data_IF_163257563036
#
_entry.id   IF_163257563036
#
_cell.length_a   1.000
_cell.length_b   1.000
_cell.length_c   1.000
_cell.angle_alpha   90.00
_cell.angle_beta   90.00
_cell.angle_gamma   90.00
#
_symmetry.space_group_name_H-M   'P 1'
#
loop_
_entity.id
_entity.type
_entity.pdbx_description
1 polymer ?
#
# COMPACT_ATOMS: atom_id res chain seq x y z
N UNK A 1 -39.83 30.72 -24.71
CA UNK A 1 -38.16 30.71 -23.76
C UNK A 1 -37.92 29.69 -25.43
N UNK A 2 -36.93 30.71 -26.05
CA UNK A 2 -36.76 29.06 -27.46
C UNK A 2 -35.95 28.34 -26.51
N UNK A 3 -36.07 27.43 -27.34
CA UNK A 3 -34.59 25.82 -26.70
C UNK A 3 -33.50 26.71 -27.07
N UNK A 4 -32.51 27.06 -27.14
CA UNK A 4 -31.54 26.95 -27.34
C UNK A 4 -31.08 25.23 -27.62
N UNK A 5 -31.49 25.00 -29.08
CA UNK A 5 -30.88 23.97 -29.81
C UNK A 5 -29.20 23.59 -29.12
N UNK A 6 -29.00 22.68 -28.07
CA UNK A 6 -27.73 22.09 -28.34
C UNK A 6 -27.38 22.11 -29.66
N UNK A 7 -25.95 22.86 -29.49
CA UNK A 7 -24.90 22.65 -30.45
C UNK A 7 -24.11 21.20 -30.62
N UNK A 8 -24.13 20.18 -30.17
CA UNK A 8 -23.82 18.72 -30.20
C UNK A 8 -25.49 17.83 -29.71
N UNK A 9 -25.19 16.72 -30.19
CA UNK A 9 -26.06 16.05 -30.60
C UNK A 9 -25.82 14.42 -30.73
N UNK A 10 -27.12 13.24 -30.12
CA UNK A 10 -26.59 11.94 -30.05
C UNK A 10 -27.73 11.42 -30.51
N UNK A 11 -28.49 11.52 -31.79
CA UNK A 11 -29.80 11.42 -32.12
C UNK A 11 -29.52 10.07 -33.23
N UNK A 12 -28.30 9.94 -33.88
CA UNK A 12 -27.94 8.62 -34.61
C UNK A 12 -26.46 8.65 -34.83
N UNK A 13 -26.17 7.65 -35.32
CA UNK A 13 -24.32 8.00 -35.75
C UNK A 13 -24.13 8.95 -36.30
N UNK A 14 -25.26 9.42 -37.37
CA UNK A 14 -24.53 10.84 -38.65
C UNK A 14 -24.04 11.93 -37.58
N UNK A 15 -24.98 12.44 -36.60
CA UNK A 15 -25.25 13.63 -35.77
C UNK A 15 -24.19 13.41 -34.05
N UNK A 16 -23.91 12.27 -34.28
CA UNK A 16 -22.73 11.47 -32.84
C UNK A 16 -21.59 12.26 -33.59
N UNK A 17 -21.50 11.81 -35.04
CA UNK A 17 -20.00 12.11 -35.62
C UNK A 17 -20.03 13.68 -36.46
N UNK A 18 -21.06 14.58 -36.54
CA UNK A 18 -21.03 15.93 -36.60
C UNK A 18 -20.54 16.64 -35.34
N UNK A 19 -21.04 15.98 -34.12
CA UNK A 19 -20.76 16.68 -32.71
C UNK A 19 -19.16 16.21 -32.48
N UNK A 20 -18.49 15.00 -32.86
CA UNK A 20 -17.42 15.33 -32.88
C UNK A 20 -16.55 16.19 -33.74
N UNK A 21 -16.90 16.16 -34.78
CA UNK A 21 -16.46 16.89 -35.64
C UNK A 21 -16.18 18.27 -35.41
N UNK A 22 -17.35 19.24 -35.07
CA UNK A 22 -17.39 20.40 -34.12
C UNK A 22 -17.06 20.48 -32.82
N UNK A 23 -16.54 19.64 -32.67
CA UNK A 23 -16.05 19.28 -30.75
C UNK A 23 -14.57 19.72 -30.89
N UNK A 24 -13.76 19.25 -32.47
CA UNK A 24 -12.36 19.41 -32.54
C UNK A 24 -11.94 21.02 -32.53
N UNK A 25 -12.30 21.84 -32.47
CA UNK A 25 -12.31 23.62 -32.57
C UNK A 25 -11.82 23.41 -30.98
N UNK A 26 -12.78 22.89 -30.21
CA UNK A 26 -12.23 23.00 -28.76
C UNK A 26 -11.18 22.29 -28.06
N UNK A 27 -10.86 23.00 -26.72
CA UNK A 27 -9.68 22.48 -25.71
C UNK A 27 -9.90 21.03 -25.61
N UNK A 28 -9.19 19.99 -25.60
CA UNK A 28 -9.59 18.65 -25.27
C UNK A 28 -9.69 18.00 -23.48
N UNK A 29 -9.55 18.99 -23.11
CA UNK A 29 -10.32 18.26 -21.46
C UNK A 29 -12.08 18.28 -21.80
N UNK A 30 -12.77 20.09 -22.60
CA UNK A 30 -13.69 20.15 -22.93
C UNK A 30 -14.41 19.27 -23.49
N UNK A 31 -13.75 18.79 -24.94
CA UNK A 31 -14.04 17.85 -25.91
C UNK A 31 -14.41 15.92 -24.52
N UNK A 32 -13.05 15.78 -24.47
CA UNK A 32 -13.72 15.10 -23.18
C UNK A 32 -14.94 14.85 -22.13
N UNK A 33 -14.74 15.88 -21.72
CA UNK A 33 -16.07 16.43 -20.87
C UNK A 33 -17.67 16.27 -21.44
N UNK A 34 -18.01 16.67 -22.55
CA UNK A 34 -18.88 17.13 -23.53
C UNK A 34 -19.37 15.85 -24.28
N UNK A 35 -18.20 15.28 -24.42
CA UNK A 35 -18.47 13.41 -25.14
C UNK A 35 -19.23 12.73 -23.73
N UNK A 36 -18.51 12.90 -22.68
CA UNK A 36 -19.22 11.90 -21.53
C UNK A 36 -20.70 12.19 -21.31
N UNK A 37 -20.97 13.69 -21.37
CA UNK A 37 -22.01 14.40 -21.10
C UNK A 37 -22.98 14.26 -21.93
N UNK A 38 -22.36 14.03 -23.05
CA UNK A 38 -23.50 13.57 -24.07
C UNK A 38 -23.79 11.75 -24.35
N UNK A 39 -23.34 11.21 -24.02
CA UNK A 39 -23.34 9.40 -23.56
C UNK A 39 -23.82 9.42 -21.96
N UNK A 40 -23.61 10.41 -21.16
CA UNK A 40 -25.22 10.13 -20.29
C UNK A 40 -26.31 11.04 -20.31
N UNK A 41 -26.19 11.57 -21.27
CA UNK A 41 -27.61 11.84 -21.81
C UNK A 41 -28.49 10.72 -22.55
N UNK A 42 -27.67 10.38 -23.82
CA UNK A 42 -28.24 9.64 -24.73
C UNK A 42 -28.82 8.27 -23.85
N UNK A 43 -27.69 7.66 -22.82
CA UNK A 43 -28.66 6.28 -21.91
C UNK A 43 -29.32 6.50 -21.23
N UNK A 44 -29.58 7.70 -21.02
CA UNK A 44 -31.20 8.31 -20.28
C UNK A 44 -32.37 7.97 -21.04
N UNK A 45 -32.11 9.11 -22.65
CA UNK A 45 -32.69 8.91 -23.51
C UNK A 45 -32.99 7.38 -23.85
N UNK A 46 -32.08 6.52 -23.93
CA UNK A 46 -32.64 5.12 -24.15
C UNK A 46 -33.25 4.67 -23.24
N UNK A 47 -32.79 4.63 -22.47
CA UNK A 47 -34.29 4.33 -21.34
C UNK A 47 -35.16 4.43 -21.50
N UNK A 48 -35.47 5.37 -21.84
CA UNK A 48 -37.27 6.21 -22.15
C UNK A 48 -37.93 6.08 -23.65
N UNK A 49 -36.90 5.31 -24.34
CA UNK A 49 -37.06 5.62 -26.08
C UNK A 49 -37.72 3.54 -26.26
N UNK A 50 -39.09 3.72 -26.29
CA UNK A 50 -39.66 2.77 -26.86
C UNK A 50 -39.16 2.07 -28.48
N UNK A 51 -39.30 2.97 -29.17
CA UNK A 51 -39.27 2.81 -30.66
C UNK A 51 -37.89 2.15 -31.30
N UNK A 52 -37.58 0.85 -31.52
CA UNK A 52 -37.13 -0.09 -31.81
C UNK A 52 -35.56 0.55 -32.98
N UNK A 53 -36.27 1.02 -33.72
CA UNK A 53 -35.09 1.96 -35.09
C UNK A 53 -34.22 3.26 -34.24
N UNK A 54 -34.84 4.02 -33.00
CA UNK A 54 -35.16 4.82 -32.78
C UNK A 54 -33.50 4.62 -31.44
N UNK A 55 -34.04 3.36 -30.81
CA UNK A 55 -33.35 2.19 -30.09
C UNK A 55 -32.18 2.41 -30.34
N UNK A 56 -32.19 1.63 -31.85
CA UNK A 56 -30.66 1.28 -32.46
C UNK A 56 -29.94 2.64 -32.91
N UNK A 57 -30.33 3.88 -33.03
CA UNK A 57 -29.92 5.07 -33.73
C UNK A 57 -29.36 5.55 -32.41
N UNK A 58 -29.70 5.75 -31.36
CA UNK A 58 -28.85 6.15 -29.91
C UNK A 58 -27.94 5.31 -29.34
N UNK A 59 -27.98 3.50 -29.67
CA UNK A 59 -26.97 2.88 -28.74
C UNK A 59 -26.04 3.24 -30.10
N UNK A 60 -26.14 3.37 -31.95
CA UNK A 60 -25.11 3.53 -32.60
C UNK A 60 -24.01 4.97 -32.48
N UNK A 61 -25.48 5.81 -32.09
CA UNK A 61 -24.62 7.31 -31.70
C UNK A 61 -23.48 6.97 -30.05
N UNK A 62 -24.16 6.14 -29.17
CA UNK A 62 -23.27 6.03 -28.15
C UNK A 62 -21.89 4.99 -28.25
N UNK A 63 -22.12 4.13 -29.19
CA UNK A 63 -20.85 3.45 -29.49
C UNK A 63 -19.96 4.42 -30.54
N UNK A 64 -20.34 5.04 -31.23
CA UNK A 64 -19.39 6.41 -31.47
C UNK A 64 -18.84 6.98 -30.89
N UNK A 65 -19.42 7.83 -29.61
CA UNK A 65 -18.70 8.49 -28.70
C UNK A 65 -17.94 7.21 -27.83
N UNK A 66 -17.75 6.52 -27.45
CA UNK A 66 -17.32 5.60 -27.06
C UNK A 66 -16.22 5.46 -27.48
N UNK A 67 -15.96 4.41 -28.93
CA UNK A 67 -14.90 4.79 -29.78
C UNK A 67 -13.87 5.76 -29.56
N UNK A 68 -14.54 6.72 -29.78
CA UNK A 68 -13.88 7.90 -29.91
C UNK A 68 -13.54 8.50 -28.76
N UNK A 69 -14.16 8.38 -27.34
CA UNK A 69 -13.40 8.30 -26.08
C UNK A 69 -11.87 7.22 -26.17
N UNK A 70 -12.43 5.91 -26.61
CA UNK A 70 -11.07 4.56 -26.58
C UNK A 70 -9.53 5.15 -27.33
N UNK A 71 -9.85 6.25 -28.58
CA UNK A 71 -8.80 6.84 -29.31
C UNK A 71 -7.97 7.75 -28.59
N UNK A 72 -8.78 8.50 -28.11
CA UNK A 72 -8.31 9.69 -27.75
C UNK A 72 -8.16 10.22 -25.76
N UNK A 73 -8.30 9.14 -25.29
CA UNK A 73 -7.68 9.06 -23.86
C UNK A 73 -6.39 8.99 -24.11
N UNK A 74 -5.59 10.32 -23.99
CA UNK A 74 -4.12 10.17 -23.74
C UNK A 74 -4.30 10.49 -22.26
N UNK A 75 -4.29 8.97 -21.45
CA UNK A 75 -3.73 8.85 -19.94
C UNK A 75 -3.74 10.51 -18.99
N UNK A 76 -5.35 10.68 -18.38
CA UNK A 76 -5.58 11.30 -17.64
C UNK A 76 -6.80 11.69 -16.88
N UNK A 77 -7.81 10.38 -16.75
CA UNK A 77 -8.87 10.03 -15.68
C UNK A 77 -9.02 9.17 -15.28
N UNK A 78 -8.67 8.86 -13.76
CA UNK A 78 -9.00 7.43 -13.07
C UNK A 78 -10.41 6.67 -13.30
N UNK A 79 -10.32 5.83 -13.85
CA UNK A 79 -10.94 4.76 -13.98
C UNK A 79 -11.28 3.33 -14.78
N UNK A 80 -10.05 3.38 -15.45
CA UNK A 80 -9.25 2.24 -16.44
C UNK A 80 -8.82 1.57 -15.65
N UNK A 81 -9.46 -0.18 -15.44
CA UNK A 81 -8.54 -1.02 -14.66
C UNK A 81 -6.75 -1.33 -14.85
N UNK A 82 -6.11 -0.79 -13.38
CA UNK A 82 -4.50 -1.02 -13.70
C UNK A 82 -4.19 -2.26 -14.52
N UNK A 83 -3.61 -1.55 -16.01
CA UNK A 83 -2.57 -2.73 -16.81
C UNK A 83 -0.97 -1.98 -15.62
N UNK A 84 -1.14 -2.53 -14.51
CA UNK A 84 -0.50 -3.39 -14.57
C UNK A 84 -0.79 -4.58 -13.44
N UNK A 85 -0.25 -5.81 -13.94
CA UNK A 85 -0.41 -6.73 -13.41
C UNK A 85 -0.43 -6.74 -11.73
N UNK A 86 -1.26 -6.05 -11.05
CA UNK A 86 -1.28 -5.88 -9.94
C UNK A 86 -2.21 -7.41 -9.51
N UNK A 87 -1.46 -8.58 -9.34
CA UNK A 87 -2.23 -10.14 -9.18
C UNK A 87 -3.10 -9.33 -7.76
N UNK A 88 -3.92 -9.95 -8.16
CA UNK A 88 -5.75 -9.43 -7.99
C UNK A 88 -5.72 -10.32 -6.42
N UNK A 89 -5.54 -9.55 -5.62
CA UNK A 89 -5.37 -9.51 -4.09
C UNK A 89 -6.63 -10.24 -3.86
N UNK A 90 -6.48 -11.69 -3.19
CA UNK A 90 -7.39 -12.43 -2.92
C UNK A 90 -7.88 -11.82 -1.70
N UNK A 91 -9.48 -11.93 -1.69
CA UNK A 91 -10.21 -11.41 -0.72
C UNK A 91 -10.11 -12.38 0.62
N UNK A 92 -10.12 -11.86 1.83
CA UNK A 92 -10.26 -12.90 3.03
C UNK A 92 -11.54 -13.56 2.96
N UNK A 93 -11.98 -14.98 2.58
CA UNK A 93 -13.15 -15.20 2.91
C UNK A 93 -13.68 -15.74 3.85
N UNK A 94 -15.26 -15.34 3.75
CA UNK A 94 -16.05 -16.33 4.93
C UNK A 94 -16.60 -14.47 5.69
N UNK A 95 -15.79 -13.51 5.16
CA UNK A 95 -17.13 -12.07 5.34
C UNK A 95 -18.05 -11.91 4.68
N UNK A 96 -19.03 -11.01 5.70
CA UNK A 96 -20.55 -11.20 5.15
C UNK A 96 -21.52 -10.51 6.48
N UNK A 97 -22.51 -9.59 5.87
CA UNK A 97 -23.39 -9.11 7.08
C UNK A 97 -24.77 -9.05 6.74
N UNK A 98 -24.81 -10.51 6.07
CA UNK A 98 -26.36 -10.94 5.71
C UNK A 98 -27.48 -10.88 7.24
N UNK A 99 -26.86 -11.32 8.33
CA UNK A 99 -27.83 -11.07 9.48
C UNK A 99 -26.49 -11.13 10.69
N UNK A 100 -27.05 -10.88 11.74
CA UNK A 100 -26.20 -10.59 13.08
C UNK A 100 -25.20 -11.33 13.57
N UNK A 101 -25.65 -12.65 12.93
CA UNK A 101 -24.31 -14.21 13.14
C UNK A 101 -23.53 -14.41 12.05
N UNK A 102 -23.71 -13.98 10.83
CA UNK A 102 -22.87 -13.71 10.35
C UNK A 102 -22.07 -12.09 10.22
N UNK A 103 -22.28 -11.33 11.18
CA UNK A 103 -21.74 -10.44 11.42
C UNK A 103 -20.83 -10.53 12.68
N UNK A 104 -21.53 -11.38 13.78
CA UNK A 104 -20.39 -11.87 14.55
C UNK A 104 -19.15 -12.84 13.79
N UNK A 105 -19.29 -14.11 12.61
CA UNK A 105 -18.40 -14.90 12.58
C UNK A 105 -17.40 -13.36 11.42
N UNK A 106 -17.67 -12.74 10.99
CA UNK A 106 -16.77 -11.55 10.59
C UNK A 106 -15.53 -10.81 11.29
N UNK A 107 -16.65 -10.44 12.65
CA UNK A 107 -15.60 -10.66 13.68
C UNK A 107 -14.47 -11.09 14.03
N UNK A 108 -14.97 -12.67 14.19
CA UNK A 108 -14.00 -13.21 14.68
C UNK A 108 -13.16 -13.68 13.66
N UNK A 109 -13.22 -13.70 12.31
CA UNK A 109 -12.59 -14.16 11.41
C UNK A 109 -11.50 -13.07 11.01
N UNK A 110 -11.96 -11.79 11.86
CA UNK A 110 -11.38 -10.24 11.64
C UNK A 110 -9.98 -10.53 12.38
N UNK A 111 -10.56 -10.69 13.82
CA UNK A 111 -9.42 -10.97 15.01
C UNK A 111 -8.21 -11.28 14.70
N UNK A 112 -7.00 -10.71 15.45
CA UNK A 112 -5.60 -10.86 15.14
C UNK A 112 -5.48 -10.19 13.50
N UNK A 113 -5.64 -10.33 12.55
CA UNK A 113 -5.39 -9.48 11.38
C UNK A 113 -5.09 -7.38 11.87
N UNK A 114 -4.80 -7.18 10.57
CA UNK A 114 -4.01 -6.09 10.88
C UNK A 114 -5.45 -4.96 11.32
N UNK A 115 -4.67 -4.08 12.05
CA UNK A 115 -6.20 -3.20 12.61
C UNK A 115 -6.87 -2.24 11.52
N UNK A 116 -5.82 -1.71 10.67
CA UNK A 116 -6.23 -1.13 9.66
C UNK A 116 -7.00 -2.06 8.44
N UNK A 117 -6.43 -3.09 8.50
CA UNK A 117 -7.10 -4.06 7.61
C UNK A 117 -8.68 -4.49 7.96
N UNK A 118 -9.04 -4.81 9.84
CA UNK A 118 -9.93 -5.02 9.98
C UNK A 118 -11.06 -3.79 9.69
N UNK A 119 -10.49 -2.37 10.36
CA UNK A 119 -11.62 -1.13 10.18
C UNK A 119 -11.62 -0.88 8.15
N UNK A 120 -10.94 -1.37 7.31
CA UNK A 120 -11.39 -1.15 6.16
C UNK A 120 -12.10 -1.86 5.45
N UNK A 121 -12.11 -3.07 6.06
CA UNK A 121 -13.09 -4.56 5.91
C UNK A 121 -14.24 -4.24 6.18
N UNK A 122 -14.78 -3.65 7.72
CA UNK A 122 -16.00 -3.02 8.17
C UNK A 122 -16.56 -2.22 7.36
N UNK A 123 -15.52 -1.31 7.18
CA UNK A 123 -16.48 0.08 6.74
C UNK A 123 -16.81 -0.49 4.96
N UNK A 124 -15.88 -1.37 4.36
CA UNK A 124 -16.55 -1.66 2.83
C UNK A 124 -18.34 -2.52 3.34
N UNK A 125 -17.44 -3.39 4.30
CA UNK A 125 -19.06 -4.35 4.31
C UNK A 125 -20.46 -2.95 4.82
N UNK A 126 -20.05 -2.84 5.98
CA UNK A 126 -21.03 -1.27 6.08
C UNK A 126 -21.46 -0.78 4.86
N UNK A 127 -20.59 -0.51 3.99
CA UNK A 127 -20.75 0.55 2.80
C UNK A 127 -21.63 -0.52 1.91
N UNK A 128 -21.47 -1.75 1.73
CA UNK A 128 -22.26 -2.59 1.10
C UNK A 128 -23.53 -2.86 1.66
N UNK A 129 -23.79 -3.08 2.65
CA UNK A 129 -25.36 -2.92 3.39
C UNK A 129 -25.71 -1.84 3.68
N UNK A 130 -25.55 -0.44 3.40
CA UNK A 130 -26.29 1.01 3.04
C UNK A 130 -26.45 0.71 1.91
N UNK A 131 -26.01 -0.16 0.75
CA UNK A 131 -26.68 0.05 -0.71
C UNK A 131 -27.39 -1.16 -0.85
N UNK A 132 -27.55 -2.19 0.12
CA UNK A 132 -28.22 -3.34 -0.14
C UNK A 132 -29.58 -3.10 0.54
N UNK A 133 -29.43 -1.82 1.44
CA UNK A 133 -30.35 -1.74 1.96
C UNK A 133 -31.95 -1.04 1.95
N UNK A 134 -31.92 -0.88 1.00
CA UNK A 134 -33.16 0.31 -0.30
C UNK A 134 -33.64 -1.01 -1.42
N UNK A 135 -32.86 -1.63 -1.68
CA UNK A 135 -33.62 -2.83 -2.71
C UNK A 135 -33.99 -3.56 -1.87
N UNK A 136 -34.25 -3.75 -0.33
CA UNK A 136 -34.48 -5.14 0.06
C UNK A 136 -35.83 -4.18 0.43
N UNK A 137 -36.81 -5.89 0.15
CA UNK A 137 -38.33 -5.17 0.30
C UNK A 137 -38.92 -6.45 1.61
N UNK A 138 -37.82 -7.34 2.10
CA UNK A 138 -38.65 -8.28 3.16
C UNK A 138 -38.08 -7.56 4.30
N UNK A 139 -38.98 -6.92 5.15
CA UNK A 139 -38.91 -6.39 6.37
C UNK A 139 -37.83 -7.53 7.66
N UNK A 140 -37.79 -9.18 7.51
CA UNK A 140 -37.14 -9.65 7.63
C UNK A 140 -35.56 -9.53 7.92
N UNK A 141 -35.56 -9.49 6.56
CA UNK A 141 -34.02 -9.01 6.05
C UNK A 141 -33.36 -7.53 6.67
N UNK A 142 -34.68 -6.91 5.85
CA UNK A 142 -34.30 -5.56 6.58
C UNK A 142 -33.98 -5.32 8.11
N UNK A 143 -34.39 -6.08 9.04
CA UNK A 143 -33.73 -6.06 10.60
C UNK A 143 -32.39 -6.49 10.79
N UNK A 144 -32.59 -7.63 10.19
CA UNK A 144 -31.34 -8.43 10.09
C UNK A 144 -30.07 -8.05 9.25
N UNK A 145 -30.14 -7.57 8.85
CA UNK A 145 -29.06 -6.43 8.34
C UNK A 145 -29.11 -5.40 8.63
N UNK A 146 -30.12 -4.45 9.58
CA UNK A 146 -29.41 -3.68 10.07
C UNK A 146 -28.77 -4.23 11.69
N UNK A 147 -29.42 -5.35 12.21
CA UNK A 147 -28.63 -5.72 13.51
C UNK A 147 -26.92 -5.80 12.82
N UNK A 148 -27.03 -6.32 11.96
CA UNK A 148 -25.87 -6.30 11.65
C UNK A 148 -24.39 -5.75 11.31
N UNK A 149 -25.44 -4.38 11.10
CA UNK A 149 -24.44 -3.10 10.75
C UNK A 149 -24.63 -2.68 12.02
N UNK A 150 -25.43 -3.13 13.29
CA UNK A 150 -25.27 -2.33 14.59
C UNK A 150 -24.26 -2.75 15.20
N UNK A 151 -23.81 -4.18 15.40
CA UNK A 151 -22.26 -4.85 15.92
C UNK A 151 -21.02 -4.17 15.09
N UNK A 152 -21.40 -3.81 13.57
CA UNK A 152 -19.93 -3.17 13.36
C UNK A 152 -19.83 -2.23 13.05
N UNK A 153 -21.19 -0.64 13.22
CA UNK A 153 -20.77 0.36 13.78
C UNK A 153 -20.16 0.05 15.29
N UNK A 154 -21.10 -0.10 16.34
CA UNK A 154 -20.32 -0.61 17.78
C UNK A 154 -18.75 -1.18 17.51
N UNK A 155 -18.31 -1.94 16.54
CA UNK A 155 -17.21 -2.09 16.53
C UNK A 155 -16.09 -1.77 15.91
N UNK A 156 -16.72 -0.86 15.26
CA UNK A 156 -15.57 0.81 14.73
C UNK A 156 -15.74 1.67 15.91
N UNK A 157 -16.94 1.90 16.68
CA UNK A 157 -16.94 2.96 17.76
C UNK A 157 -15.72 2.24 19.21
N UNK A 158 -15.80 0.90 19.20
CA UNK A 158 -14.88 1.05 20.07
C UNK A 158 -13.36 0.56 19.32
N UNK A 159 -13.21 0.76 18.30
CA UNK A 159 -12.14 0.91 17.55
C UNK A 159 -11.51 2.11 17.86
N UNK A 160 -12.01 3.29 18.25
CA UNK A 160 -11.72 4.17 17.50
C UNK A 160 -11.59 4.91 19.32
N UNK A 161 -12.59 4.60 20.02
CA UNK A 161 -11.87 4.66 21.53
C UNK A 161 -10.80 3.77 21.98
N UNK A 162 -10.71 3.14 21.67
CA UNK A 162 -9.50 2.16 22.24
C UNK A 162 -7.84 2.63 21.57
N UNK A 163 -7.97 3.45 20.31
CA UNK A 163 -7.08 4.19 19.51
C UNK A 163 -6.35 2.67 18.59
N UNK A 164 -7.44 1.73 18.31
CA UNK A 164 -6.88 0.78 18.07
C UNK A 164 -5.70 0.61 16.36
N UNK A 165 -5.89 1.60 15.61
CA UNK A 165 -5.54 2.40 14.35
C UNK A 165 -3.77 2.59 14.98
N UNK A 166 -3.62 3.14 15.77
CA UNK A 166 -2.14 3.49 16.40
C UNK A 166 -1.55 2.35 16.71
N UNK A 167 -2.00 1.00 17.14
CA UNK A 167 -1.59 -0.17 17.16
C UNK A 167 -0.93 -0.99 15.93
N UNK A 168 -1.24 -0.18 14.55
CA UNK A 168 -0.83 -1.03 13.36
C UNK A 168 0.26 -1.08 13.65
N UNK A 169 0.92 -2.61 12.77
CA UNK A 169 2.32 -2.95 12.79
C UNK A 169 2.86 -2.93 10.95
N UNK A 170 3.18 -2.13 10.93
CA UNK A 170 3.27 -1.86 9.38
C UNK A 170 4.00 -2.74 8.85
N UNK A 171 4.71 -3.41 7.61
CA UNK A 171 5.19 -4.18 7.03
C UNK A 171 6.53 -3.60 6.28
N UNK A 172 7.42 -3.73 6.40
CA UNK A 172 8.77 -3.55 5.73
C UNK A 172 9.18 -4.37 4.68
N UNK A 173 9.47 -3.30 3.77
CA UNK A 173 9.95 -4.21 2.52
C UNK A 173 10.75 -5.27 2.48
N UNK A 174 10.60 -6.17 1.56
CA UNK A 174 11.48 -6.66 1.53
C UNK A 174 13.06 -6.56 1.42
N UNK A 175 13.32 -5.52 0.61
CA UNK A 175 14.56 -5.06 0.34
C UNK A 175 14.96 -4.44 1.48
N UNK A 176 14.15 -3.76 2.22
CA UNK A 176 15.21 -3.34 3.67
C UNK A 176 15.80 -4.00 4.32
N UNK A 177 14.68 -5.13 4.42
CA UNK A 177 15.16 -6.95 5.16
C UNK A 177 16.26 -7.32 4.81
N UNK A 178 16.53 -7.60 3.63
CA UNK A 178 17.53 -8.32 3.02
C UNK A 178 18.70 -7.52 3.08
N UNK A 179 18.86 -6.01 3.67
CA UNK A 179 20.49 -5.27 3.44
C UNK A 179 20.49 -5.56 5.15
N UNK A 180 19.66 -6.20 6.42
CA UNK A 180 19.65 -6.48 7.19
C UNK A 180 20.68 -7.82 7.93
N UNK A 181 21.10 -7.89 9.17
CA UNK A 181 22.09 -8.63 9.70
C UNK A 181 21.07 -10.06 10.26
N UNK A 182 20.92 -10.96 10.01
CA UNK A 182 20.42 -11.95 10.16
C UNK A 182 20.60 -12.23 11.98
N UNK A 183 19.55 -11.98 12.87
CA UNK A 183 19.91 -12.36 13.99
C UNK A 183 20.84 -13.45 14.27
N UNK A 184 20.62 -13.89 15.57
CA UNK A 184 22.07 -14.79 16.02
C UNK A 184 21.10 -16.37 16.59
N UNK A 185 19.63 -15.95 16.55
CA UNK A 185 19.23 -17.40 16.71
C UNK A 185 17.59 -17.27 16.00
N UNK A 186 17.91 -17.71 14.71
CA UNK A 186 16.47 -17.74 13.41
C UNK A 186 15.52 -18.04 13.90
N UNK A 187 14.51 -17.71 14.65
CA UNK A 187 12.81 -18.49 14.28
C UNK A 187 12.52 -19.09 12.63
N UNK A 188 13.03 -20.43 12.81
CA UNK A 188 12.14 -21.13 11.86
C UNK A 188 11.06 -20.60 10.77
N UNK A 189 9.98 -20.10 11.82
CA UNK A 189 8.81 -20.08 11.63
C UNK A 189 8.58 -18.24 10.82
N UNK A 190 9.91 -17.57 11.48
CA UNK A 190 10.05 -16.08 11.06
C UNK A 190 10.53 -16.32 9.49
N UNK A 191 11.39 -17.27 9.05
CA UNK A 191 12.01 -17.79 7.85
C UNK A 191 10.95 -17.82 7.00
N UNK A 192 10.08 -18.88 7.66
CA UNK A 192 9.22 -19.55 6.60
C UNK A 192 8.04 -18.14 6.23
N UNK A 193 7.87 -17.52 6.99
CA UNK A 193 6.47 -16.60 6.98
C UNK A 193 7.52 -15.37 5.83
N UNK A 194 8.98 -15.06 6.08
CA UNK A 194 9.57 -14.22 5.09
C UNK A 194 9.85 -14.88 3.73
N UNK A 195 10.17 -16.51 3.61
CA UNK A 195 9.86 -16.94 2.06
C UNK A 195 8.78 -16.67 1.65
N UNK A 196 7.64 -16.89 2.26
CA UNK A 196 6.41 -17.05 1.61
C UNK A 196 6.56 -15.40 1.60
N UNK A 197 6.11 -14.30 2.42
CA UNK A 197 6.04 -13.05 2.06
C UNK A 197 7.54 -12.34 0.33
N UNK A 198 8.30 -13.21 0.55
CA UNK A 198 9.22 -12.43 -0.82
C UNK A 198 9.05 -13.33 -1.85
N UNK A 199 8.63 -15.00 -1.87
CA UNK A 199 8.15 -15.68 -3.29
C UNK A 199 6.71 -16.03 -3.56
N UNK A 200 6.28 -15.78 -2.84
CA UNK A 200 4.82 -16.50 -3.01
C UNK A 200 3.88 -14.32 -2.65
N UNK A 201 4.07 -14.17 -2.20
CA UNK A 201 2.88 -12.71 -1.95
C UNK A 201 3.91 -11.71 -2.58
N UNK A 202 5.39 -12.09 -3.19
CA UNK A 202 6.35 -11.13 -3.78
C UNK A 202 6.91 -9.49 -3.25
N UNK A 203 6.49 -9.82 -2.23
CA UNK A 203 6.72 -8.05 -1.07
C UNK A 203 5.31 -7.28 -1.07
N UNK A 204 4.42 -8.25 -1.84
CA UNK A 204 3.24 -7.46 -1.56
C UNK A 204 1.77 -8.47 -0.17
N UNK A 205 2.15 -7.44 0.98
CA UNK A 205 1.62 -8.05 2.22
C UNK A 205 0.05 -8.56 2.30
N UNK A 206 -0.37 -7.62 0.99
CA UNK A 206 -2.05 -7.82 1.07
C UNK A 206 -1.99 -9.67 1.07
N UNK A 207 -1.39 -9.98 0.04
CA UNK A 207 -2.04 -11.60 -0.22
C UNK A 207 -1.41 -12.77 1.01
N UNK A 208 -0.75 -11.77 2.09
CA UNK A 208 -0.18 -12.59 3.27
C UNK A 208 -1.92 -13.17 3.85
N UNK A 209 -2.52 -12.52 3.78
CA UNK A 209 -3.86 -12.31 4.40
C UNK A 209 -5.07 -13.64 4.10
N UNK A 210 -4.14 -14.48 3.34
CA UNK A 210 -4.79 -15.58 2.66
C UNK A 210 -4.01 -16.64 2.57
N UNK A 211 -2.53 -16.36 2.50
CA UNK A 211 -1.55 -17.74 2.60
C UNK A 211 -1.40 -17.95 4.01
N UNK A 212 -1.05 -19.51 4.50
CA UNK A 212 -1.03 -19.81 5.46
C UNK A 212 0.18 -20.64 5.85
N UNK A 213 0.81 -20.98 6.58
CA UNK A 213 1.42 -21.74 7.11
C UNK A 213 1.50 -23.72 6.17
N UNK A 214 2.33 -24.44 6.05
CA UNK A 214 1.46 -25.96 5.71
C UNK A 214 1.17 -26.45 6.87
N UNK A 215 0.00 -26.98 6.79
CA UNK A 215 -1.05 -27.46 8.03
C UNK A 215 -1.69 -26.58 8.90
N UNK A 216 -1.41 -25.22 9.06
CA UNK A 216 -1.86 -24.57 9.44
C UNK A 216 -3.12 -23.91 8.92
N UNK A 217 -4.28 -23.49 10.03
CA UNK A 217 -5.73 -22.86 9.79
C UNK A 217 -5.51 -20.95 9.35
N UNK A 218 -3.94 -20.45 10.61
CA UNK A 218 -4.84 -19.23 10.48
C UNK A 218 -3.25 -18.93 9.30
N UNK A 219 -3.72 -17.44 8.82
CA UNK A 219 -3.46 -17.44 7.87
C UNK A 219 -1.72 -16.26 8.35
N UNK A 220 -0.82 -15.80 7.41
CA UNK A 220 0.01 -15.59 7.89
C UNK A 220 0.17 -14.11 8.84
N UNK A 221 -0.79 -13.24 8.37
CA UNK A 221 -0.81 -11.98 8.86
C UNK A 221 -1.92 -11.76 10.56
N UNK A 222 -2.31 -13.20 10.24
CA UNK A 222 -2.69 -12.99 12.05
C UNK A 222 -1.39 -13.62 13.14
N UNK A 223 -0.69 -15.24 12.46
CA UNK A 223 0.62 -15.90 12.73
C UNK A 223 1.66 -14.23 13.21
N UNK A 224 1.76 -13.69 11.99
CA UNK A 224 3.11 -12.59 12.60
C UNK A 224 2.35 -11.58 13.60
N UNK A 225 1.20 -11.15 13.48
CA UNK A 225 0.55 -10.19 14.53
C UNK A 225 0.78 -11.09 15.58
N UNK A 226 0.50 -11.82 16.09
CA UNK A 226 0.66 -12.90 17.31
C UNK A 226 1.79 -12.49 17.60
N UNK A 227 2.83 -13.09 16.91
CA UNK A 227 4.63 -13.00 17.40
C UNK A 227 4.95 -11.76 17.65
N UNK A 228 4.59 -10.86 16.43
CA UNK A 228 4.99 -9.41 17.15
C UNK A 228 4.24 -8.85 18.44
N UNK A 229 3.45 -9.12 19.05
CA UNK A 229 2.81 -9.09 20.11
C UNK A 229 3.59 -9.48 21.32
N UNK A 230 3.96 -10.70 21.13
CA UNK A 230 5.44 -11.39 22.24
C UNK A 230 6.42 -10.89 22.35
N UNK A 231 6.95 -10.55 21.19
CA UNK A 231 8.25 -9.57 20.78
C UNK A 231 8.47 -8.04 21.45
N UNK A 232 7.14 -7.69 21.28
CA UNK A 232 6.64 -5.79 21.63
C UNK A 232 7.86 -5.62 22.89
N UNK A 233 8.97 -5.12 22.53
CA UNK A 233 9.85 -4.08 23.66
C UNK A 233 9.13 -3.93 25.08
N UNK A 234 9.50 -4.53 26.02
CA UNK A 234 8.47 -3.93 27.33
C UNK A 234 9.68 -2.84 28.13
N UNK A 235 8.34 -1.56 28.45
CA UNK A 235 9.29 -0.69 28.94
C UNK A 235 10.34 -0.03 27.75
N UNK A 236 11.38 0.69 28.42
CA UNK A 236 12.22 1.26 27.76
C UNK A 236 13.47 0.47 27.24
N UNK A 237 13.37 -1.01 26.75
CA UNK A 237 14.41 -1.67 25.84
C UNK A 237 14.76 -0.92 24.66
N UNK A 238 16.24 -0.79 24.33
CA UNK A 238 16.65 -0.14 23.27
C UNK A 238 16.56 -1.00 22.28
N UNK A 239 16.36 -0.23 20.85
CA UNK A 239 16.42 -1.41 19.38
C UNK A 239 17.60 -1.30 19.08
N UNK A 240 18.50 -0.14 19.55
CA UNK A 240 19.81 0.26 18.76
C UNK A 240 20.95 0.12 20.30
N UNK A 241 22.28 -0.33 20.14
CA UNK A 241 22.86 -0.23 20.73
C UNK A 241 23.78 1.29 20.79
N UNK A 242 24.43 1.60 21.19
CA UNK A 242 25.14 2.78 21.50
C UNK A 242 25.79 3.31 20.22
N UNK A 243 26.01 1.80 19.24
CA UNK A 243 27.30 2.23 18.19
C UNK A 243 25.76 2.32 16.99
N UNK A 244 24.81 2.11 16.83
CA UNK A 244 23.60 2.71 16.36
C UNK A 244 23.66 1.48 15.34
N UNK A 245 23.69 0.09 16.21
CA UNK A 245 23.34 -0.99 15.63
C UNK A 245 22.09 -1.43 16.27
N UNK A 246 21.84 -1.78 15.48
CA UNK A 246 20.11 -3.41 15.68
C UNK A 246 20.23 -3.82 17.04
N UNK A 247 20.00 -4.10 18.07
CA UNK A 247 19.69 -5.15 18.80
C UNK A 247 18.95 -6.42 18.65
N UNK A 248 19.83 -7.27 18.67
CA UNK A 248 19.36 -8.83 18.55
C UNK A 248 17.39 -8.57 18.70
N UNK A 249 16.58 -8.44 19.62
CA UNK A 249 15.42 -7.88 19.81
C UNK A 249 14.53 -7.00 18.08
N UNK A 250 15.42 -5.79 18.19
CA UNK A 250 14.97 -5.27 16.78
C UNK A 250 15.23 -6.06 15.16
N UNK A 251 15.98 -7.10 15.13
CA UNK A 251 16.63 -7.96 14.12
C UNK A 251 15.17 -9.06 14.09
N UNK A 252 15.15 -9.53 15.29
CA UNK A 252 13.74 -10.37 15.35
C UNK A 252 12.68 -9.70 15.30
N UNK A 253 12.00 -8.66 15.49
CA UNK A 253 11.30 -7.59 14.62
C UNK A 253 11.09 -7.91 13.33
N UNK A 254 12.53 -7.43 12.64
CA UNK A 254 13.06 -6.94 11.55
C UNK A 254 12.58 -8.46 10.84
N UNK A 255 12.98 -9.37 11.50
CA UNK A 255 12.12 -11.31 10.44
C UNK A 255 10.74 -10.98 10.56
N UNK A 256 10.11 -10.58 11.29
CA UNK A 256 8.70 -10.39 11.54
C UNK A 256 8.32 -9.44 10.36
N UNK A 257 9.30 -8.92 9.32
CA UNK A 257 8.76 -7.48 8.78
C UNK A 257 8.76 -6.18 9.62
N UNK A 258 8.37 -6.01 10.32
CA UNK A 258 7.89 -4.67 11.72
C UNK A 258 9.68 -3.97 11.91
N UNK A 259 9.42 -2.95 12.02
CA UNK A 259 10.15 -2.31 13.24
C UNK A 259 9.53 -1.42 13.50
N UNK A 260 9.41 -0.40 14.63
CA UNK A 260 8.70 0.61 14.84
C UNK A 260 9.58 2.01 15.03
N UNK A 261 10.71 1.69 14.55
CA UNK A 261 12.05 2.85 14.36
C UNK A 261 12.47 2.40 12.51
N UNK A 262 11.42 2.73 11.89
CA UNK A 262 12.12 2.06 10.52
C UNK A 262 13.19 3.11 9.91
N UNK A 263 13.03 4.63 10.26
CA UNK A 263 13.84 5.68 9.03
C UNK A 263 15.52 5.42 10.14
N UNK A 264 15.58 4.83 10.86
CA UNK A 264 16.68 4.48 11.55
C UNK A 264 17.45 3.13 11.16
N UNK A 265 16.18 2.26 11.19
CA UNK A 265 16.66 1.14 10.55
C UNK A 265 17.07 1.04 9.25
N UNK A 266 16.55 1.96 8.03
CA UNK A 266 17.15 2.56 7.12
C UNK A 266 18.23 3.17 6.77
N UNK A 267 18.70 3.93 7.87
CA UNK A 267 19.78 5.14 7.91
C UNK A 267 20.97 3.47 8.44
N UNK A 268 20.76 2.38 9.36
CA UNK A 268 21.68 1.25 9.47
C UNK A 268 21.95 0.71 8.47
N UNK A 269 20.79 -0.01 7.37
CA UNK A 269 20.94 -0.31 6.28
C UNK A 269 21.74 0.11 5.41
N UNK A 270 21.82 1.48 4.65
CA UNK A 270 22.69 2.05 4.04
C UNK A 270 23.92 2.50 4.81
N UNK A 271 24.35 2.54 6.11
CA UNK A 271 25.73 2.16 6.13
C UNK A 271 26.59 1.33 6.63
N UNK A 272 25.41 0.14 6.21
CA UNK A 272 26.45 -1.54 6.82
C UNK A 272 26.39 -1.57 5.52
N UNK A 273 25.04 -1.38 3.88
CA UNK A 273 25.67 -2.02 2.69
C UNK A 273 26.87 -1.23 2.11
N UNK A 274 27.06 0.10 2.73
CA UNK A 274 28.44 1.23 1.90
C UNK A 274 29.88 -0.12 2.91
N UNK A 275 29.92 -0.31 3.53
CA UNK A 275 30.41 -1.43 4.46
C UNK A 275 31.22 -2.27 4.01
N UNK A 276 30.63 -2.93 3.69
CA UNK A 276 30.82 -4.34 3.15
C UNK A 276 30.68 -4.24 1.46
N UNK A 277 30.82 -3.33 0.54
CA UNK A 277 30.98 -2.88 -0.82
C UNK A 277 32.63 -2.01 -1.27
N UNK A 278 32.81 -1.63 -0.03
CA UNK A 278 34.71 -1.25 -0.09
C UNK A 278 35.49 -2.28 0.73
N UNK A 279 35.95 -3.34 0.27
CA UNK A 279 37.06 -3.84 0.67
C UNK A 279 38.21 -3.49 0.16
N UNK A 280 38.60 -2.28 0.49
CA UNK A 280 39.87 -1.56 -0.40
C UNK A 280 40.67 -1.33 0.80
N UNK A 281 41.89 -1.95 1.05
CA UNK A 281 43.44 -1.82 1.60
C UNK A 281 43.91 -0.87 2.21
N UNK A 282 44.02 -1.06 3.43
CA UNK A 282 45.18 -1.02 4.33
C UNK A 282 45.46 -1.84 5.08
N UNK A 283 46.57 -2.82 4.26
CA UNK A 283 47.70 -3.32 4.60
C UNK A 283 48.88 -2.81 4.21
N UNK A 284 49.19 -1.87 5.25
CA UNK A 284 51.07 -2.30 4.97
C UNK A 284 51.74 -2.45 6.53
N UNK A 285 51.78 -3.71 7.00
CA UNK A 285 52.76 -3.74 7.76
C UNK A 285 53.86 -3.53 7.44
N UNK A 286 54.57 -2.57 7.94
CA UNK A 286 56.21 -2.97 7.68
C UNK A 286 56.63 -2.91 8.95
N UNK A 287 56.85 -3.90 9.58
CA UNK A 287 57.82 -4.23 10.74
C UNK A 287 58.91 -4.39 10.53
N UNK A 288 60.36 -3.61 11.02
CA UNK A 288 61.63 -4.33 11.67
C UNK A 288 62.47 -4.11 10.73
N UNK A 289 63.79 -3.17 11.20
CA UNK A 289 64.69 -2.69 10.48
C UNK A 289 65.73 -1.60 11.79
N UNK A 290 65.93 -2.53 12.63
CA UNK A 290 66.87 -1.64 14.00
C UNK A 290 68.56 -1.93 12.79
N UNK A 291 69.54 -1.11 12.91
CA UNK A 291 70.43 -0.92 13.43
C UNK A 291 71.34 0.44 13.25
N UNK A 292 72.12 0.49 14.50
CA UNK A 292 73.18 1.78 14.72
C UNK A 292 73.78 2.31 13.89
N UNK A 293 74.26 3.04 13.73
CA UNK A 293 75.48 3.89 14.31
C UNK A 293 75.80 5.25 14.02
N UNK A 294 76.29 6.10 14.74
CA UNK A 294 77.75 6.79 14.89
C UNK A 294 78.36 8.03 13.70
N UNK A 295 77.70 9.22 13.98
CA UNK A 295 78.53 10.14 14.48
C UNK A 295 79.08 11.28 13.18
N UNK A 296 78.95 12.74 13.50
CA UNK A 296 80.20 13.77 13.22
C UNK A 296 79.73 14.51 11.80
N UNK A 297 80.25 15.92 11.48
CA UNK A 297 80.06 17.03 12.46
C UNK A 297 80.66 17.80 11.66
N UNK A 298 79.84 19.31 11.88
CA UNK A 298 80.11 21.31 12.01
C UNK A 298 79.68 21.72 10.82
N UNK A 299 79.29 22.81 11.79
CA UNK A 299 79.50 24.36 11.12
C UNK A 299 77.96 24.60 10.57
N UNK A 300 77.32 25.96 10.43
CA UNK A 300 77.17 26.84 12.03
C UNK A 300 77.05 27.63 11.77
N UNK A 301 76.35 28.75 12.73
CA UNK A 301 75.86 30.38 12.52
C UNK A 301 74.42 30.06 12.55
N UNK A 302 73.85 31.38 13.64
CA UNK A 302 74.23 32.09 14.66
C UNK A 302 72.83 32.66 14.60
N UNK A 303 72.44 33.46 16.19
CA UNK A 303 71.69 34.65 16.61
C UNK A 303 70.30 34.68 17.00
N UNK A 304 69.97 34.50 18.35
CA UNK A 304 69.56 35.47 19.29
C UNK A 304 68.49 36.05 18.71
N UNK A 305 66.99 35.72 19.82
CA UNK A 305 66.65 36.73 20.85
C UNK A 305 65.42 36.39 21.58
N UNK A 306 65.43 36.48 22.70
CA UNK A 306 64.00 36.20 23.74
C UNK A 306 63.44 37.40 23.64
N UNK A 307 62.02 36.73 23.55
CA UNK A 307 61.21 37.59 24.53
C UNK A 307 59.90 36.87 24.58
N UNK A 308 59.64 36.19 25.77
CA UNK A 308 58.81 36.01 26.88
C UNK A 308 57.35 37.50 26.76
N UNK A 309 56.31 37.30 26.82
CA UNK A 309 55.47 38.07 27.84
C UNK A 309 53.44 37.53 27.57
N UNK A 310 53.31 36.42 28.33
CA UNK A 310 52.40 37.26 29.12
C UNK A 310 51.18 37.52 29.10
#
# INVERSE_FOLDING_TARGET
>A
MAKEESKYGFKDRAKAEESLELLKAEDHKYQMLTVRGLIGRAKRVLTLTKAEEKVNNIKAAIETFEKWLEANNTASTKNAKPKEAEEKVETVPGLGFKDKQAAEQTLKILEGRDPDYQKLAIKGLLGSAKRVLPATKNEDKVKSIKEAMALFEDFLDLFDREERGKQNMPYLSIELIRQLPTPSQPDKLAADFLDCYETVAKGNYKHLRTKAPKDEQETWDIIRNRNLQKLKPKGDEKLFDSDGKPTETHLKLAQWAYSPQVEKLKSFAASHAKSKSNPRKRSHSTSDGEESNKSKDKHGKDQSNKKSKK
#
